data_IF_330639400401
#
_entry.id   IF_330639400401
#
_cell.length_a   1.000
_cell.length_b   1.000
_cell.length_c   1.000
_cell.angle_alpha   90.00
_cell.angle_beta   90.00
_cell.angle_gamma   90.00
#
_symmetry.space_group_name_H-M   'P 1'
#
loop_
_entity.id
_entity.type
_entity.pdbx_description
1 polymer ?
#
# COMPACT_ATOMS: atom_id res chain seq x y z
N UNK A 1 -17.25 11.57 2.52
CA UNK A 1 -16.16 11.32 3.32
C UNK A 1 -16.07 12.35 4.49
N UNK A 2 -15.98 12.63 5.61
CA UNK A 2 -15.70 13.91 6.24
C UNK A 2 -14.51 14.08 6.35
N UNK A 3 -14.28 15.40 6.14
CA UNK A 3 -11.96 15.37 6.62
C UNK A 3 -11.51 14.81 7.00
N UNK A 4 -12.38 13.91 8.72
CA UNK A 4 -11.04 13.32 9.33
C UNK A 4 -10.71 11.81 8.81
N UNK A 5 -11.58 11.17 8.39
CA UNK A 5 -11.75 9.78 7.20
C UNK A 5 -10.68 10.24 5.65
N UNK A 6 -10.88 11.67 5.59
CA UNK A 6 -9.60 11.89 4.62
C UNK A 6 -8.46 11.91 4.84
N UNK A 7 -8.30 12.40 6.23
CA UNK A 7 -7.10 13.01 6.91
C UNK A 7 -6.20 11.38 6.95
N UNK A 8 -6.89 10.40 7.54
CA UNK A 8 -6.58 8.81 8.34
C UNK A 8 -6.16 8.24 7.24
N UNK A 9 -6.85 8.23 5.63
CA UNK A 9 -6.38 7.74 4.37
C UNK A 9 -5.20 8.33 3.90
N UNK A 10 -4.57 9.64 3.94
CA UNK A 10 -3.59 10.10 3.50
C UNK A 10 -2.84 9.64 4.42
N UNK A 11 -3.13 9.87 5.65
CA UNK A 11 -1.76 9.31 6.74
C UNK A 11 -1.30 8.11 6.65
N UNK A 12 -2.22 7.19 6.32
CA UNK A 12 -1.87 5.71 5.75
C UNK A 12 -0.98 5.47 4.59
N UNK A 13 -1.47 5.94 3.79
CA UNK A 13 -0.76 6.27 2.37
C UNK A 13 0.60 6.91 2.34
N UNK A 14 1.09 7.71 3.70
CA UNK A 14 2.17 8.13 3.55
C UNK A 14 3.36 7.53 4.53
N UNK A 15 2.53 6.45 5.84
CA UNK A 15 3.48 5.64 6.31
C UNK A 15 3.38 4.32 5.65
N UNK A 16 3.15 4.02 4.18
CA UNK A 16 3.15 3.14 3.31
C UNK A 16 4.45 3.48 2.54
N UNK A 17 4.30 4.73 2.46
CA UNK A 17 5.36 5.25 1.58
C UNK A 17 7.23 5.30 2.31
N UNK A 18 6.80 5.90 3.44
CA UNK A 18 8.31 6.06 4.58
C UNK A 18 8.28 4.23 4.73
N UNK A 19 7.92 3.48 4.52
CA UNK A 19 8.03 2.11 4.75
C UNK A 19 9.03 1.68 3.46
N UNK A 20 8.51 2.04 1.86
CA UNK A 20 9.06 1.86 0.80
C UNK A 20 10.44 2.39 0.87
N UNK A 21 10.64 4.08 1.68
CA UNK A 21 11.64 4.50 1.35
C UNK A 21 13.13 3.75 2.51
N UNK A 22 12.30 3.80 3.54
CA UNK A 22 13.43 2.69 4.65
C UNK A 22 13.65 1.71 4.32
N UNK A 23 13.25 1.34 2.83
CA UNK A 23 13.29 -0.50 2.52
C UNK A 23 14.62 -0.29 1.23
N UNK A 24 14.77 1.25 1.12
CA UNK A 24 15.53 1.39 -0.60
C UNK A 24 14.74 0.85 -1.79
N UNK A 25 13.21 0.60 -1.56
CA UNK A 25 12.44 0.06 -2.68
C UNK A 25 11.45 0.84 -3.12
N UNK A 26 11.31 1.16 -4.14
CA UNK A 26 10.01 1.25 -5.02
C UNK A 26 9.19 0.73 -5.19
N UNK A 27 8.03 1.42 -5.31
CA UNK A 27 6.45 0.51 -6.12
C UNK A 27 6.47 0.00 -7.29
N UNK A 28 7.43 -0.31 -8.31
CA UNK A 28 7.31 -0.96 -9.15
C UNK A 28 8.20 -2.02 -8.69
N UNK A 29 9.31 -2.59 -7.92
CA UNK A 29 9.96 -3.03 -7.22
C UNK A 29 9.43 -4.29 -6.23
N UNK A 30 8.24 -3.54 -5.66
CA UNK A 30 7.47 -3.87 -4.59
C UNK A 30 6.34 -4.79 -5.65
N UNK A 31 5.77 -4.25 -6.73
CA UNK A 31 5.20 -5.01 -7.50
C UNK A 31 5.46 -5.83 -8.33
N UNK A 32 6.91 -5.86 -8.72
CA UNK A 32 7.61 -7.06 -9.05
C UNK A 32 7.62 -8.21 -7.88
N UNK A 33 7.61 -7.83 -6.70
CA UNK A 33 8.25 -9.01 -5.93
C UNK A 33 7.39 -9.85 -5.47
N UNK A 34 5.86 -8.82 -5.40
CA UNK A 34 4.96 -9.59 -5.63
C UNK A 34 4.11 -10.46 -6.28
N UNK A 35 4.80 -10.31 -7.73
CA UNK A 35 4.28 -10.59 -9.19
C UNK A 35 2.98 -10.20 -9.41
N UNK A 36 2.79 -8.83 -9.04
CA UNK A 36 1.14 -7.74 -9.16
C UNK A 36 1.44 -7.08 -9.95
N UNK A 37 0.99 -6.21 -10.44
CA UNK A 37 1.52 -4.88 -11.51
C UNK A 37 1.04 -3.96 -10.59
N UNK A 38 2.13 -2.36 -10.80
CA UNK A 38 2.24 -1.05 -10.27
C UNK A 38 0.91 -0.50 -10.13
N UNK A 39 0.10 -0.90 -10.84
CA UNK A 39 -1.24 -0.05 -11.03
C UNK A 39 -1.62 -1.06 -9.58
N UNK A 40 -1.71 -2.16 -9.29
CA UNK A 40 -2.32 -3.30 -8.36
C UNK A 40 -1.83 -2.35 -6.41
N UNK A 41 -0.61 -2.02 -7.31
CA UNK A 41 0.38 -1.97 -6.05
C UNK A 41 -0.06 -0.46 -5.41
N UNK A 42 -0.72 0.70 -6.64
CA UNK A 42 -0.88 1.80 -6.18
C UNK A 42 -2.27 2.06 -5.50
N UNK A 43 -3.31 1.06 -5.99
CA UNK A 43 -4.63 0.78 -5.68
C UNK A 43 -4.73 0.12 -4.18
N UNK A 44 -3.59 -0.68 -3.83
CA UNK A 44 -3.68 -1.26 -2.63
C UNK A 44 -3.27 -0.20 -1.35
N UNK A 45 -2.30 1.43 -1.98
CA UNK A 45 -1.81 1.71 -1.22
C UNK A 45 -3.08 2.79 -0.76
N UNK A 46 -3.57 3.34 -1.94
CA UNK A 46 -4.65 4.27 -2.26
C UNK A 46 -5.78 3.90 -1.39
N UNK A 47 -6.30 2.30 -1.57
CA UNK A 47 -6.90 1.78 0.14
C UNK A 47 -8.75 1.21 -0.71
N UNK A 48 -8.81 0.81 -2.30
CA UNK A 48 -9.21 0.41 -2.50
C UNK A 48 -10.07 -0.77 -2.47
N UNK A 49 -11.46 -1.20 -2.34
CA UNK A 49 -12.12 -1.97 -1.59
C UNK A 49 -12.38 -3.10 -2.46
N UNK A 50 -11.75 -3.50 -3.18
CA UNK A 50 -12.50 -4.75 -4.42
C UNK A 50 -11.56 -6.27 -3.28
N UNK A 51 -11.61 -7.22 -3.43
CA UNK A 51 -11.25 -8.64 -2.77
C UNK A 51 -10.18 -8.62 -3.55
N UNK A 52 -10.40 -8.04 -4.85
CA UNK A 52 -8.37 -8.23 -5.24
C UNK A 52 -7.56 -7.44 -4.56
N UNK A 53 -7.40 -6.12 -4.41
CA UNK A 53 -6.93 -5.22 -3.69
C UNK A 53 -6.90 -5.11 -2.25
N UNK A 54 -7.57 -5.69 -1.50
CA UNK A 54 -7.33 -5.95 -0.01
C UNK A 54 -6.08 -7.32 0.01
N UNK A 55 -6.39 -8.68 -1.12
CA UNK A 55 -4.95 -9.49 -0.91
C UNK A 55 -3.79 -8.79 -1.36
N UNK A 56 -4.08 -7.71 -2.20
CA UNK A 56 -2.58 -6.97 -2.54
C UNK A 56 -2.10 -6.33 -1.35
N UNK A 57 -2.97 -5.49 -0.91
CA UNK A 57 -2.44 -4.75 0.45
C UNK A 57 -2.31 -5.44 1.38
N UNK A 58 -2.79 -6.45 1.84
CA UNK A 58 -2.52 -7.87 2.68
C UNK A 58 -1.01 -8.16 2.80
N UNK A 59 -0.42 -8.28 1.20
CA UNK A 59 0.88 -8.88 0.68
C UNK A 59 1.80 -7.80 1.40
N UNK A 60 1.27 -6.00 0.62
CA UNK A 60 1.78 -5.48 0.58
C UNK A 60 2.52 -4.67 2.29
N UNK A 61 1.76 -4.94 3.03
CA UNK A 61 1.48 -4.88 4.58
C UNK A 61 2.82 -5.37 5.05
N UNK A 62 2.60 -7.09 4.47
CA UNK A 62 3.86 -7.93 4.99
C UNK A 62 5.15 -7.73 4.17
N UNK A 63 5.17 -7.92 3.07
CA UNK A 63 6.86 -6.92 2.73
C UNK A 63 7.27 -5.75 3.35
N UNK A 64 6.66 -4.83 3.85
CA UNK A 64 6.68 -3.41 4.07
C UNK A 64 6.86 -3.93 5.91
N UNK A 65 6.48 -4.99 6.22
CA UNK A 65 6.41 -5.13 8.09
C UNK A 65 5.65 -4.40 8.73
N UNK A 66 4.71 -4.24 7.88
CA UNK A 66 3.10 -3.28 8.45
C UNK A 66 2.41 -3.83 8.56
N UNK A 67 2.42 -5.50 9.22
CA UNK A 67 0.84 -5.87 9.42
C UNK A 67 0.91 -5.75 11.10
N UNK A 68 -0.24 -5.38 11.55
CA UNK A 68 -0.98 -5.29 12.89
C UNK A 68 -1.41 -6.89 13.18
#
# INVERSE_FOLDING_TARGET
>A
MPTEEKLESIQRQIEKKIALINKNMTQAELAALMGETRFSVNHAIKGNNTKRVVRTRKKTYKVLGMED
#
